data_IF_621592668625
#
_entry.id   IF_621592668625
#
_cell.length_a   1.000
_cell.length_b   1.000
_cell.length_c   1.000
_cell.angle_alpha   90.00
_cell.angle_beta   90.00
_cell.angle_gamma   90.00
#
_symmetry.space_group_name_H-M   'P 1'
#
loop_
_entity.id
_entity.type
_entity.pdbx_description
1 polymer ?
#
# COMPACT_ATOMS: atom_id res chain seq x y z
N UNK A 1 4.83 26.88 28.89
CA UNK A 1 4.07 27.07 27.92
C UNK A 1 4.29 27.36 25.87
N UNK A 2 5.48 28.72 26.27
CA UNK A 2 5.32 28.98 24.99
C UNK A 2 5.98 28.26 23.40
N UNK A 3 7.23 27.50 24.03
CA UNK A 3 7.79 26.62 23.10
C UNK A 3 7.05 25.50 22.39
N UNK A 4 6.06 25.01 22.85
CA UNK A 4 5.40 24.31 22.09
C UNK A 4 4.55 24.57 21.03
N UNK A 5 4.00 25.54 20.96
CA UNK A 5 3.40 26.03 19.94
C UNK A 5 4.21 26.58 18.68
N UNK A 6 5.42 26.60 18.89
CA UNK A 6 5.92 26.59 17.52
C UNK A 6 6.78 25.77 17.10
N UNK A 7 6.80 24.47 17.69
CA UNK A 7 6.58 23.16 17.56
C UNK A 7 5.65 22.53 16.56
N UNK A 8 4.77 22.96 17.03
CA UNK A 8 2.90 22.73 16.51
C UNK A 8 3.44 23.95 14.96
N UNK A 9 3.48 24.63 14.98
CA UNK A 9 3.48 25.26 13.40
C UNK A 9 4.39 25.13 12.82
N UNK A 10 5.82 24.22 13.14
CA UNK A 10 7.24 24.39 12.47
C UNK A 10 6.92 22.44 11.65
N UNK A 11 5.98 22.03 12.78
CA UNK A 11 5.46 20.66 11.68
C UNK A 11 4.89 20.57 10.65
N UNK A 12 3.77 21.54 9.89
CA UNK A 12 3.12 21.56 8.48
C UNK A 12 4.24 21.98 7.52
N UNK A 13 5.01 22.80 8.05
CA UNK A 13 6.13 23.30 7.13
C UNK A 13 7.09 22.50 6.83
N UNK A 14 7.85 21.68 8.18
CA UNK A 14 8.90 20.88 7.74
C UNK A 14 8.23 19.46 7.24
N UNK A 15 6.98 19.08 7.72
CA UNK A 15 6.48 17.93 6.90
C UNK A 15 6.47 18.30 5.13
N UNK A 16 6.19 19.55 4.61
CA UNK A 16 5.79 19.67 3.10
C UNK A 16 7.09 20.14 2.76
N UNK A 17 8.04 20.95 3.30
CA UNK A 17 9.85 20.99 2.59
C UNK A 17 10.29 19.17 2.50
N UNK A 18 10.06 18.18 3.36
CA UNK A 18 10.49 17.39 3.24
C UNK A 18 9.41 16.35 2.56
N UNK A 19 8.09 16.79 1.78
CA UNK A 19 7.45 15.61 1.57
C UNK A 19 7.98 16.17 -0.54
N UNK A 20 8.01 17.45 -0.30
CA UNK A 20 8.65 18.28 -1.82
C UNK A 20 10.14 16.98 -1.95
N UNK A 21 10.78 16.67 -1.00
CA UNK A 21 12.22 16.16 -1.28
C UNK A 21 11.90 14.50 -1.46
N UNK A 22 10.68 13.86 -0.78
CA UNK A 22 11.04 12.37 -1.32
C UNK A 22 10.83 11.52 -2.49
N UNK A 23 10.30 12.88 -3.84
CA UNK A 23 10.64 12.06 -4.62
C UNK A 23 12.01 13.18 -5.48
N UNK A 24 12.29 13.79 -5.00
CA UNK A 24 13.99 14.52 -5.97
C UNK A 24 14.65 13.28 -6.18
N UNK A 25 14.41 12.24 -5.86
CA UNK A 25 15.76 11.38 -6.21
C UNK A 25 14.74 10.59 -7.44
N UNK A 26 15.41 11.04 -8.82
CA UNK A 26 15.03 10.61 -10.40
C UNK A 26 14.99 9.31 -10.14
N UNK A 27 16.02 8.10 -9.60
CA UNK A 27 16.87 6.76 -9.73
C UNK A 27 15.32 6.44 -8.53
N UNK A 28 14.41 6.83 -7.41
CA UNK A 28 13.51 5.95 -6.70
C UNK A 28 11.98 6.22 -7.63
N UNK A 29 12.11 7.39 -7.97
CA UNK A 29 10.52 7.79 -9.01
C UNK A 29 10.77 6.78 -10.55
N UNK A 30 12.36 6.29 -10.80
CA UNK A 30 11.84 5.68 -11.97
C UNK A 30 11.42 4.28 -11.47
N UNK A 31 11.99 3.47 -10.60
CA UNK A 31 11.31 2.52 -10.03
C UNK A 31 9.99 2.15 -9.53
N UNK A 32 9.51 3.22 -8.85
CA UNK A 32 8.04 3.73 -8.70
C UNK A 32 7.33 3.42 -10.10
N UNK A 33 7.94 4.61 -10.77
CA UNK A 33 7.49 4.13 -12.26
C UNK A 33 6.93 2.79 -13.11
N UNK A 34 8.66 2.01 -12.68
CA UNK A 34 8.42 0.82 -13.21
C UNK A 34 7.69 0.24 -12.43
N UNK A 35 7.22 0.09 -11.48
CA UNK A 35 6.18 -0.36 -10.31
C UNK A 35 4.56 -0.53 -11.34
N UNK A 36 4.62 1.01 -11.29
CA UNK A 36 3.50 1.40 -12.12
C UNK A 36 3.29 0.43 -12.98
N UNK A 37 3.96 0.47 -14.00
CA UNK A 37 3.79 0.01 -15.58
C UNK A 37 3.40 -1.44 -15.52
N UNK A 38 4.30 -1.70 -14.36
CA UNK A 38 3.90 -3.75 -14.20
C UNK A 38 2.87 -3.54 -13.54
N UNK A 39 2.02 -3.28 -12.58
CA UNK A 39 0.72 -3.20 -12.45
C UNK A 39 -0.36 -3.00 -13.58
N UNK A 40 -0.12 -1.72 -14.43
CA UNK A 40 -0.32 -1.30 -15.59
C UNK A 40 -0.58 -2.19 -16.89
N UNK A 41 0.37 -2.92 -17.08
CA UNK A 41 0.47 -4.43 -17.99
C UNK A 41 -0.34 -5.55 -17.22
N UNK A 42 0.00 -6.10 -15.42
CA UNK A 42 -1.10 -6.81 -15.26
C UNK A 42 -2.74 -7.05 -15.49
N UNK A 43 -2.83 -5.39 -15.56
CA UNK A 43 -4.56 -4.93 -15.52
C UNK A 43 -4.83 -5.24 -17.14
N UNK A 44 -3.30 -4.89 -18.00
CA UNK A 44 -3.75 -5.24 -19.34
C UNK A 44 -3.21 -7.08 -20.13
N UNK A 45 -3.41 -7.45 -18.77
CA UNK A 45 -3.15 -9.19 -18.95
C UNK A 45 -2.14 -9.62 -19.42
N UNK A 46 -0.72 -8.59 -19.68
CA UNK A 46 0.49 -8.78 -19.33
C UNK A 46 1.73 -8.80 -18.09
N UNK A 47 2.16 -10.29 -18.14
CA UNK A 47 1.70 -11.43 -18.78
C UNK A 47 0.21 -11.93 -17.94
N UNK A 48 0.04 -13.07 -19.27
CA UNK A 48 -1.56 -13.86 -18.70
C UNK A 48 -1.38 -14.76 -17.81
N UNK A 49 -2.96 -14.14 -16.88
CA UNK A 49 -3.44 -14.74 -15.85
C UNK A 49 -4.82 -15.66 -16.30
N UNK A 50 -4.85 -16.23 -15.77
CA UNK A 50 -5.68 -17.35 -16.13
C UNK A 50 -7.32 -17.16 -15.71
N UNK A 51 -7.76 -16.28 -14.68
CA UNK A 51 -8.47 -15.44 -14.15
C UNK A 51 -9.02 -14.42 -13.78
N UNK A 52 -8.60 -13.31 -15.22
CA UNK A 52 -8.61 -11.71 -15.05
C UNK A 52 -9.57 -11.49 -15.79
N UNK A 53 -10.26 -10.11 -15.68
CA UNK A 53 -11.48 -9.48 -16.30
C UNK A 53 -11.31 -7.62 -15.98
N UNK A 54 -10.28 -7.09 -16.79
CA UNK A 54 -9.78 -5.95 -16.73
C UNK A 54 -9.29 -5.52 -14.93
N UNK A 55 -9.85 -4.64 -14.27
CA UNK A 55 -9.36 -4.44 -12.58
C UNK A 55 -9.81 -5.40 -11.61
N UNK A 56 -10.64 -6.24 -12.57
CA UNK A 56 -10.78 -7.94 -11.65
C UNK A 56 -9.42 -8.78 -11.50
N UNK A 57 -9.39 -8.90 -9.72
CA UNK A 57 -8.04 -9.71 -10.25
C UNK A 57 -8.96 -10.41 -9.03
N UNK A 58 -8.90 -11.79 -9.05
CA UNK A 58 -9.17 -12.76 -8.23
C UNK A 58 -10.03 -12.21 -7.54
N UNK A 59 -11.58 -13.02 -7.31
CA UNK A 59 -12.39 -11.94 -6.34
C UNK A 59 -12.56 -13.68 -5.38
N UNK A 60 -11.72 -13.37 -3.66
CA UNK A 60 -12.20 -14.35 -3.11
C UNK A 60 -12.81 -13.73 -2.14
N UNK A 61 -13.46 -14.63 -1.37
CA UNK A 61 -14.51 -14.32 -0.27
C UNK A 61 -14.13 -13.14 1.04
N UNK A 62 -12.88 -13.59 1.28
CA UNK A 62 -12.42 -12.00 2.27
C UNK A 62 -12.87 -10.61 1.66
N UNK A 63 -13.18 -10.44 0.03
CA UNK A 63 -12.91 -9.06 -0.40
C UNK A 63 -14.56 -8.68 -0.06
N UNK A 64 -15.52 -9.61 -0.38
CA UNK A 64 -16.61 -9.39 -0.26
C UNK A 64 -17.31 -9.74 1.12
N UNK A 65 -16.57 -10.22 2.30
CA UNK A 65 -16.32 -9.42 3.90
C UNK A 65 -16.32 -8.29 3.74
N UNK A 66 -15.09 -8.00 3.47
CA UNK A 66 -14.52 -6.29 3.80
C UNK A 66 -15.75 -5.43 3.51
N UNK A 67 -16.23 -5.61 1.60
CA UNK A 67 -17.40 -4.99 1.48
C UNK A 67 -18.77 -5.24 2.01
N UNK A 68 -19.38 -6.06 2.47
CA UNK A 68 -20.38 -6.24 3.33
C UNK A 68 -19.90 -5.11 4.45
N UNK A 69 -19.31 -5.52 5.13
CA UNK A 69 -18.82 -4.53 6.60
C UNK A 69 -18.72 -3.23 6.07
N UNK A 70 -17.87 -2.50 4.80
CA UNK A 70 -18.42 -1.43 4.67
C UNK A 70 -19.57 -1.09 4.56
N UNK A 71 -20.87 -1.84 3.85
CA UNK A 71 -22.06 -1.12 3.62
C UNK A 71 -22.88 -1.24 5.01
N UNK A 72 -22.29 -2.00 6.04
CA UNK A 72 -22.86 -1.65 7.54
C UNK A 72 -22.55 -0.40 8.08
N UNK A 73 -20.85 0.29 7.92
CA UNK A 73 -20.34 1.06 8.20
C UNK A 73 -21.11 2.29 7.75
N UNK A 74 -21.15 2.56 6.39
CA UNK A 74 -22.29 3.11 5.73
C UNK A 74 -23.22 3.51 6.43
N UNK A 75 -24.30 2.48 6.59
CA UNK A 75 -25.85 2.45 7.16
C UNK A 75 -25.69 3.40 8.62
N UNK A 76 -24.57 2.93 9.45
CA UNK A 76 -24.70 3.37 10.54
C UNK A 76 -24.93 2.05 11.70
N UNK A 77 -25.29 1.00 11.34
CA UNK A 77 -25.56 -0.03 11.72
C UNK A 77 -24.55 -1.03 12.55
N UNK A 78 -25.36 -2.15 13.53
CA UNK A 78 -24.08 -2.75 14.41
C UNK A 78 -24.68 -3.89 14.26
N UNK A 79 -25.94 -4.54 13.01
CA UNK A 79 -26.43 -5.48 13.07
C UNK A 79 -25.86 -6.91 12.74
N UNK A 80 -24.40 -6.85 12.41
CA UNK A 80 -23.60 -7.50 12.17
C UNK A 80 -22.06 -7.78 12.78
N UNK A 81 -21.72 -8.81 13.32
CA UNK A 81 -20.27 -8.77 13.82
C UNK A 81 -19.35 -9.39 12.88
N UNK A 82 -18.74 -9.37 12.50
CA UNK A 82 -17.40 -9.22 11.74
C UNK A 82 -16.14 -9.44 12.68
N UNK A 83 -15.43 -10.51 11.99
CA UNK A 83 -13.92 -11.12 12.75
C UNK A 83 -12.73 -10.70 11.23
N UNK A 84 -13.03 -8.88 11.30
CA UNK A 84 -11.71 -8.38 10.61
C UNK A 84 -11.95 -7.05 10.74
N UNK A 85 -10.43 -6.19 10.89
CA UNK A 85 -9.94 -5.25 11.31
C UNK A 85 -10.87 -3.96 9.93
N UNK A 86 -11.06 -3.27 11.00
CA UNK A 86 -11.63 -1.90 10.24
C UNK A 86 -11.18 -1.24 9.58
N UNK A 87 -10.15 -1.15 8.74
CA UNK A 87 -9.02 -0.10 8.26
C UNK A 87 -9.95 -0.70 6.93
N UNK A 88 -9.83 -1.90 5.95
CA UNK A 88 -10.13 -2.00 5.07
C UNK A 88 -11.48 -1.76 4.58
N UNK A 89 -12.17 -2.11 5.60
CA UNK A 89 -14.00 -1.95 5.51
C UNK A 89 -14.29 -0.47 5.05
N UNK A 90 -13.71 0.70 6.32
CA UNK A 90 -13.69 1.92 6.76
C UNK A 90 -12.95 2.80 4.95
N UNK A 91 -12.23 2.29 4.22
CA UNK A 91 -11.25 2.50 3.34
C UNK A 91 -12.39 2.47 2.47
N UNK A 92 -13.25 1.48 2.42
CA UNK A 92 -14.20 0.85 0.98
C UNK A 92 -15.45 1.34 0.93
N UNK A 93 -16.27 1.65 2.31
CA UNK A 93 -16.96 2.69 2.41
C UNK A 93 -17.01 3.94 2.23
N UNK A 94 -15.41 4.48 2.45
CA UNK A 94 -15.03 5.85 2.21
C UNK A 94 -15.22 6.22 0.40
N UNK A 95 -14.55 4.75 -0.16
CA UNK A 95 -15.35 4.59 -1.62
C UNK A 95 -16.48 4.85 -2.18
N UNK A 96 -17.27 3.95 -1.42
CA UNK A 96 -19.04 3.88 -1.74
C UNK A 96 -19.36 5.08 -1.73
N UNK A 97 -19.16 5.52 -0.64
CA UNK A 97 -19.43 7.09 -0.76
C UNK A 97 -18.89 8.00 -1.53
N UNK A 98 -17.67 7.83 -1.59
CA UNK A 98 -17.52 8.92 -3.20
C UNK A 98 -17.83 8.57 -4.21
N UNK A 99 -18.25 7.48 -4.63
CA UNK A 99 -18.44 7.03 -5.99
C UNK A 99 -20.28 6.72 -6.12
N UNK A 100 -20.83 6.78 -5.05
CA UNK A 100 -22.18 6.78 -4.70
C UNK A 100 -22.54 4.91 -4.86
N UNK A 101 -21.24 4.40 -5.14
CA UNK A 101 -21.43 2.85 -5.38
C UNK A 101 -22.27 2.11 -4.07
N UNK A 102 -23.07 0.94 -4.50
CA UNK A 102 -23.59 0.19 -3.48
C UNK A 102 -23.47 -1.54 -4.00
N UNK A 103 -22.54 -2.06 -5.12
CA UNK A 103 -21.95 -3.03 -5.47
C UNK A 103 -20.70 -2.87 -5.50
N UNK A 104 -19.85 -4.16 -5.15
CA UNK A 104 -18.45 -4.31 -4.95
C UNK A 104 -17.62 -4.05 -6.34
N UNK A 105 -18.43 -3.86 -7.48
CA UNK A 105 -18.03 -3.64 -8.60
C UNK A 105 -17.58 -1.69 -9.16
N UNK A 106 -18.58 -0.83 -8.02
CA UNK A 106 -18.63 0.17 -8.33
C UNK A 106 -17.45 0.64 -7.40
N UNK A 107 -16.95 0.36 -6.56
CA UNK A 107 -15.82 0.70 -5.92
C UNK A 107 -14.45 0.20 -6.09
N UNK A 108 -14.51 -1.00 -7.28
CA UNK A 108 -13.22 -1.71 -7.93
C UNK A 108 -12.20 -0.99 -8.37
N UNK A 109 -12.19 -0.56 -9.15
CA UNK A 109 -11.30 0.48 -9.82
C UNK A 109 -11.06 1.65 -9.38
N UNK A 110 -11.40 2.17 -8.32
CA UNK A 110 -10.99 3.16 -7.06
C UNK A 110 -10.04 2.87 -5.93
N UNK A 111 -10.59 1.27 -5.72
CA UNK A 111 -9.73 0.76 -4.90
C UNK A 111 -8.43 -0.04 -5.47
N UNK A 112 -8.37 -0.44 -6.51
CA UNK A 112 -7.09 -1.00 -6.99
C UNK A 112 -6.19 0.23 -7.82
N UNK A 113 -6.86 1.36 -8.28
CA UNK A 113 -6.12 2.55 -8.33
C UNK A 113 -5.19 3.47 -7.15
N UNK A 114 -6.06 2.99 -6.06
CA UNK A 114 -5.53 3.58 -4.58
C UNK A 114 -4.70 2.42 -4.05
N UNK A 115 -4.46 1.14 -3.98
CA UNK A 115 -3.62 0.12 -3.40
C UNK A 115 -2.63 -0.42 -4.47
N UNK A 116 -3.20 -0.74 -5.59
CA UNK A 116 -2.04 -1.46 -6.77
C UNK A 116 -1.22 0.02 -7.59
N UNK A 117 -1.71 0.99 -7.27
CA UNK A 117 -0.85 2.11 -8.07
C UNK A 117 -0.42 3.32 -7.22
N UNK A 118 -1.11 3.95 -6.77
CA UNK A 118 -0.77 4.83 -5.32
C UNK A 118 0.46 3.95 -4.12
N UNK A 119 -0.46 3.30 -3.77
CA UNK A 119 0.26 2.77 -1.88
C UNK A 119 1.33 2.33 -2.69
N UNK A 120 1.26 0.87 -3.53
CA UNK A 120 2.25 0.15 -4.15
C UNK A 120 3.37 1.07 -4.85
N UNK A 121 3.04 1.91 -5.41
CA UNK A 121 4.45 2.69 -6.19
C UNK A 121 4.86 3.54 -4.94
N UNK A 122 4.54 4.22 -4.06
CA UNK A 122 5.07 4.89 -3.08
C UNK A 122 5.47 3.95 -2.10
N UNK A 123 5.13 2.51 -2.16
CA UNK A 123 5.82 1.78 -1.45
C UNK A 123 7.36 1.44 -1.77
N UNK A 124 7.74 1.25 -3.09
CA UNK A 124 8.74 1.20 -3.58
C UNK A 124 9.46 2.27 -3.00
N UNK A 125 9.64 3.49 -3.42
CA UNK A 125 10.36 4.70 -2.43
C UNK A 125 10.43 4.73 -1.29
N UNK A 126 9.52 4.03 -0.48
CA UNK A 126 9.40 4.21 1.02
C UNK A 126 10.76 2.97 1.77
N UNK A 127 10.51 1.86 0.76
CA UNK A 127 11.79 0.52 0.78
C UNK A 127 13.10 1.00 0.49
N UNK A 128 13.43 2.07 -0.59
CA UNK A 128 14.45 2.17 -0.92
C UNK A 128 14.89 3.46 0.27
N UNK A 129 13.74 4.27 0.65
CA UNK A 129 14.33 5.43 1.80
C UNK A 129 14.75 4.24 3.07
N UNK A 130 14.00 3.36 3.03
CA UNK A 130 13.92 3.03 4.21
C UNK A 130 15.13 2.26 4.80
N UNK A 131 16.11 1.26 3.59
CA UNK A 131 17.22 0.48 3.11
C UNK A 131 18.18 1.64 3.52
N UNK A 132 17.97 3.04 2.45
CA UNK A 132 18.95 3.94 3.05
C UNK A 132 18.92 4.39 4.06
N UNK A 133 18.18 4.42 5.07
CA UNK A 133 18.43 4.66 6.28
C UNK A 133 19.01 3.71 7.18
N UNK A 134 19.14 2.49 6.75
CA UNK A 134 19.35 1.44 7.65
C UNK A 134 20.81 1.17 7.20
N UNK A 135 21.39 1.28 5.81
CA UNK A 135 22.53 0.97 5.29
C UNK A 135 23.53 2.32 5.15
N UNK A 136 23.13 3.66 5.15
CA UNK A 136 23.40 4.60 4.39
C UNK A 136 24.44 4.08 2.83
N UNK A 137 23.26 2.94 2.55
CA UNK A 137 24.66 2.65 0.81
C UNK A 137 23.34 3.40 0.46
N UNK A 138 23.48 3.96 -0.81
CA UNK A 138 23.03 3.63 -2.09
C UNK A 138 22.27 2.77 -2.70
N UNK A 139 23.68 2.24 -3.17
CA UNK A 139 23.30 0.37 -4.22
C UNK A 139 22.72 -0.03 -3.52
N UNK A 140 22.56 -0.09 -1.87
CA UNK A 140 21.76 -1.20 -1.30
C UNK A 140 20.39 -0.81 -1.21
N UNK A 141 20.03 0.47 -1.35
CA UNK A 141 18.96 1.01 -1.73
C UNK A 141 18.42 0.71 -2.93
N UNK A 142 19.00 1.19 -3.92
CA UNK A 142 18.46 0.91 -5.08
C UNK A 142 18.15 -0.49 -5.30
N UNK A 143 19.08 -1.19 -4.85
CA UNK A 143 19.13 -2.69 -5.25
C UNK A 143 17.32 -3.09 -4.35
N UNK A 144 17.34 -3.09 -3.20
CA UNK A 144 15.96 -3.03 -2.55
C UNK A 144 14.78 -2.58 -3.20
N UNK A 145 15.18 -1.67 -3.09
CA UNK A 145 13.93 -0.83 -4.21
C UNK A 145 13.46 -1.44 -5.51
N UNK A 146 14.16 -2.01 -6.06
CA UNK A 146 14.62 -2.40 -7.62
C UNK A 146 13.45 -3.70 -7.19
N UNK A 147 14.26 -4.68 -6.40
CA UNK A 147 13.66 -5.82 -6.23
C UNK A 147 12.48 -6.04 -6.13
N UNK A 148 11.83 -4.59 -4.80
CA UNK A 148 10.84 -4.45 -4.22
C UNK A 148 9.60 -4.25 -5.53
N UNK A 149 10.10 -3.31 -6.79
CA UNK A 149 9.30 -3.07 -7.55
C UNK A 149 9.35 -3.86 -8.38
N UNK A 150 9.93 -4.69 -8.62
CA UNK A 150 10.04 -6.17 -9.91
C UNK A 150 9.25 -7.38 -9.06
N UNK A 151 9.18 -7.18 -8.09
CA UNK A 151 8.52 -8.56 -7.03
C UNK A 151 7.19 -9.37 -7.54
N UNK A 152 6.39 -8.62 -8.41
CA UNK A 152 5.11 -9.35 -9.38
C UNK A 152 5.87 -10.35 -10.16
N UNK A 153 6.13 -9.60 -11.34
CA UNK A 153 7.16 -10.40 -11.98
C UNK A 153 8.27 -11.25 -12.17
N UNK A 154 9.20 -11.06 -10.45
CA UNK A 154 9.73 -12.22 -10.18
C UNK A 154 8.81 -13.26 -9.94
N UNK A 155 7.77 -12.79 -8.90
CA UNK A 155 6.81 -14.34 -8.30
C UNK A 155 6.41 -15.03 -9.79
N UNK A 156 5.87 -14.14 -10.75
CA UNK A 156 5.76 -15.01 -12.14
C UNK A 156 5.90 -15.94 -12.70
N UNK A 157 7.59 -14.86 -12.64
CA UNK A 157 8.57 -16.22 -13.18
C UNK A 157 9.03 -17.16 -12.58
N UNK A 158 9.33 -17.40 -10.96
CA UNK A 158 9.37 -17.87 -10.28
C UNK A 158 8.34 -19.31 -10.05
N UNK A 159 7.41 -19.09 -10.05
CA UNK A 159 6.00 -20.00 -9.69
C UNK A 159 5.65 -20.53 -11.02
N UNK A 160 6.38 -20.03 -12.57
CA UNK A 160 6.50 -20.49 -13.70
C UNK A 160 7.36 -21.96 -13.86
N UNK A 161 8.21 -22.01 -12.97
CA UNK A 161 8.79 -23.52 -13.08
C UNK A 161 7.72 -24.55 -12.01
N UNK A 162 6.66 -23.82 -11.46
CA UNK A 162 6.04 -24.98 -10.71
C UNK A 162 5.10 -25.97 -11.32
N UNK A 163 4.67 -27.33 -11.41
CA UNK A 163 3.59 -27.90 -12.02
C UNK A 163 2.48 -27.32 -11.88
N UNK A 164 1.71 -26.26 -10.45
CA UNK A 164 0.87 -25.74 -10.53
C UNK A 164 0.81 -24.28 -10.50
N UNK A 165 1.99 -23.78 -12.11
CA UNK A 165 1.81 -22.48 -11.59
C UNK A 165 1.10 -21.36 -12.22
N UNK A 166 0.12 -22.22 -12.41
CA UNK A 166 -1.62 -21.24 -12.80
C UNK A 166 -1.86 -21.02 -10.91
N UNK A 167 -2.36 -22.07 -10.39
CA UNK A 167 -2.50 -21.78 -9.51
C UNK A 167 -2.00 -21.19 -8.02
N UNK A 168 -0.55 -20.85 -8.52
CA UNK A 168 0.29 -20.08 -7.76
C UNK A 168 0.08 -18.70 -8.15
N UNK A 169 0.25 -18.22 -9.10
CA UNK A 169 0.13 -16.75 -10.13
C UNK A 169 -1.06 -16.36 -9.52
N UNK A 170 -2.32 -16.46 -9.48
CA UNK A 170 -3.46 -15.90 -9.71
C UNK A 170 -3.60 -15.31 -8.15
N UNK A 171 -3.08 -16.05 -7.03
CA UNK A 171 -3.29 -14.87 -5.92
C UNK A 171 -2.68 -14.83 -5.46
N UNK A 172 -0.85 -14.80 -5.88
CA UNK A 172 0.10 -13.83 -5.29
C UNK A 172 0.52 -12.98 -6.28
N UNK A 173 0.35 -13.47 -7.60
CA UNK A 173 0.94 -12.03 -8.53
C UNK A 173 0.42 -10.95 -8.20
N UNK A 174 -0.86 -10.80 -8.19
CA UNK A 174 -2.01 -9.30 -8.43
C UNK A 174 -1.51 -8.68 -6.65
N UNK A 175 -1.82 -10.52 -5.94
CA UNK A 175 -1.14 -10.24 -4.37
C UNK A 175 -0.63 -9.34 -3.89
N UNK A 176 0.53 -9.69 -4.46
CA UNK A 176 1.92 -9.21 -4.01
C UNK A 176 1.86 -7.11 -4.98
N UNK A 177 1.40 -7.42 -6.26
CA UNK A 177 0.75 -6.36 -6.95
C UNK A 177 0.41 -5.07 -6.38
N UNK A 178 -0.27 -5.62 -4.98
CA UNK A 178 -1.91 -5.12 -4.28
C UNK A 178 -3.08 -5.22 -5.14
N UNK A 179 -3.06 -5.43 -6.28
CA UNK A 179 -4.61 -5.50 -7.35
C UNK A 179 -5.56 -6.02 -6.86
N UNK A 180 -5.51 -6.59 -5.79
CA UNK A 180 -6.93 -6.84 -5.00
C UNK A 180 -7.47 -6.12 -4.09
N UNK A 181 -8.69 -6.23 -3.59
CA UNK A 181 -9.05 -5.27 -2.35
C UNK A 181 -9.11 -5.58 -1.25
N UNK A 182 -7.81 -6.36 -0.69
CA UNK A 182 -7.69 -6.68 0.37
C UNK A 182 -6.34 -5.75 1.38
N UNK A 183 -7.05 -6.47 3.40
CA UNK A 183 -6.43 -5.27 3.90
C UNK A 183 -4.33 -5.35 3.69
N UNK A 184 -4.16 -6.67 3.18
CA UNK A 184 -2.68 -6.78 3.33
C UNK A 184 -2.05 -5.80 2.34
N UNK A 185 -2.00 -5.01 1.35
CA UNK A 185 -1.05 -4.25 0.56
C UNK A 185 -0.98 -2.71 1.94
N UNK A 186 -2.02 -2.30 2.43
CA UNK A 186 -2.38 -1.09 2.95
C UNK A 186 -1.41 -1.04 4.15
N UNK A 187 -1.85 -2.66 4.99
CA UNK A 187 -1.06 -2.82 6.38
C UNK A 187 0.46 -2.70 5.90
N UNK A 188 0.63 -3.65 5.15
CA UNK A 188 2.58 -3.16 4.69
C UNK A 188 2.68 -1.62 4.56
N UNK A 189 1.72 -1.47 3.74
CA UNK A 189 2.41 0.23 3.57
C UNK A 189 2.94 1.18 4.60
N UNK A 190 1.32 0.59 5.54
CA UNK A 190 1.81 1.94 6.95
C UNK A 190 2.57 0.77 7.73
N UNK A 191 3.26 -0.34 7.87
CA UNK A 191 3.94 -0.71 8.80
C UNK A 191 5.41 -0.35 7.94
N UNK A 192 5.93 -0.45 6.97
CA UNK A 192 6.74 0.23 6.21
C UNK A 192 7.05 1.60 6.70
N UNK A 193 6.16 2.63 6.79
CA UNK A 193 6.25 3.42 6.86
C UNK A 193 6.16 4.36 8.31
N UNK A 194 5.86 3.06 8.94
CA UNK A 194 6.30 3.38 10.82
C UNK A 194 7.12 3.01 10.74
N UNK A 195 8.06 1.69 10.17
CA UNK A 195 9.70 1.46 10.22
C UNK A 195 10.27 2.84 9.99
N UNK A 196 10.17 3.36 8.79
CA UNK A 196 11.02 4.29 8.12
C UNK A 196 10.88 5.14 8.94
N UNK A 197 10.02 5.83 9.69
CA UNK A 197 9.92 7.01 10.98
C UNK A 197 10.51 6.19 12.14
N UNK A 198 10.51 5.41 12.92
CA UNK A 198 11.50 4.59 13.58
C UNK A 198 13.06 4.51 13.00
N UNK A 199 13.17 4.52 11.89
CA UNK A 199 14.88 4.42 11.48
C UNK A 199 15.06 6.20 11.25
N UNK A 200 14.28 7.04 11.39
CA UNK A 200 14.21 7.95 11.00
C UNK A 200 14.87 8.82 12.75
N UNK A 201 13.97 8.21 13.20
CA UNK A 201 14.37 8.58 15.02
C UNK A 201 15.51 8.46 15.52
N UNK A 202 16.02 7.01 15.40
CA UNK A 202 16.92 6.66 15.81
C UNK A 202 18.16 7.70 15.51
N UNK A 203 18.04 7.91 13.91
CA UNK A 203 18.90 9.70 13.39
C UNK A 203 18.92 10.55 13.84
N UNK A 204 17.51 10.77 14.08
CA UNK A 204 17.22 12.22 14.41
C UNK A 204 16.46 12.20 15.35
N UNK A 205 16.63 12.02 16.83
CA UNK A 205 15.47 11.91 18.03
C UNK A 205 14.80 13.37 17.66
N UNK A 206 13.71 13.14 17.07
CA UNK A 206 12.69 13.90 17.45
C UNK A 206 11.28 13.53 17.43
N UNK A 207 10.79 14.10 18.79
CA UNK A 207 9.21 13.73 18.82
C UNK A 207 8.08 13.68 17.53
N UNK A 208 8.01 14.46 16.59
CA UNK A 208 8.02 14.65 15.68
C UNK A 208 7.50 13.16 14.90
N UNK A 209 8.73 12.62 14.62
CA UNK A 209 9.04 11.73 13.76
C UNK A 209 8.99 9.51 14.46
N UNK A 210 8.50 10.13 16.18
CA UNK A 210 7.71 9.11 17.10
C UNK A 210 6.70 9.09 16.95
N UNK A 211 6.24 10.13 16.79
CA UNK A 211 4.77 10.33 16.67
C UNK A 211 4.03 9.86 15.24
N UNK A 212 4.70 10.47 14.33
CA UNK A 212 4.48 9.45 12.87
C UNK A 212 4.36 7.95 12.88
N UNK A 213 5.66 7.14 13.46
CA UNK A 213 5.97 6.45 13.41
C UNK A 213 4.41 5.72 14.10
N UNK A 214 4.05 6.09 15.50
CA UNK A 214 2.85 5.32 16.24
C UNK A 214 1.81 5.39 15.22
N UNK A 215 1.79 6.70 14.81
CA UNK A 215 0.84 6.79 14.24
C UNK A 215 0.24 5.98 12.55
N UNK A 216 1.40 5.55 11.60
CA UNK A 216 1.45 4.76 10.98
C UNK A 216 1.38 3.35 11.36
N UNK A 217 1.93 2.88 12.65
CA UNK A 217 1.72 1.73 12.67
C UNK A 217 0.47 1.16 13.52
N UNK A 218 -0.15 2.51 14.10
CA UNK A 218 -1.60 2.40 14.42
C UNK A 218 -2.73 2.09 13.40
N UNK A 219 -2.46 2.96 12.42
CA UNK A 219 -3.44 2.58 11.57
C UNK A 219 -3.23 1.39 10.12
N UNK A 220 -1.81 0.94 10.53
CA UNK A 220 -1.51 -0.07 9.96
C UNK A 220 -2.22 -1.61 10.63
N UNK A 221 -2.11 -1.52 12.17
CA UNK A 221 -3.07 -2.15 13.11
C UNK A 221 -4.53 -2.06 12.81
N UNK A 222 -5.04 -1.01 11.73
CA UNK A 222 -6.48 -1.20 12.09
C UNK A 222 -6.72 -2.16 10.56
N UNK A 223 -5.60 -2.22 9.87
CA UNK A 223 -5.89 -2.83 8.31
C UNK A 223 -5.98 -4.98 8.99
N UNK A 224 -4.56 -4.28 9.96
CA UNK A 224 -4.19 -6.08 10.33
C UNK A 224 -3.65 -6.37 11.54
#
# INVERSE_FOLDING_TARGET
MRAWGAYLGALPAALWLRLQAWPADGMFAALAGLRLLISALLVLEVPRLESHDGFYFHHGGDQDYYFEYALVLLRGSYARLFSVNMGQPAMLAAFSWLVRGLVFEDVLTIAVLVNGFLLAGLSVILVGRLALELTSDRLAALFAAGLWAGMPWLLWLAFGLHPNAVQLRMPYVPGVAWLHTIADGPALFFSLLGMYYCARVLRQPRIALAVLAGIAFGVSFLFR
#
